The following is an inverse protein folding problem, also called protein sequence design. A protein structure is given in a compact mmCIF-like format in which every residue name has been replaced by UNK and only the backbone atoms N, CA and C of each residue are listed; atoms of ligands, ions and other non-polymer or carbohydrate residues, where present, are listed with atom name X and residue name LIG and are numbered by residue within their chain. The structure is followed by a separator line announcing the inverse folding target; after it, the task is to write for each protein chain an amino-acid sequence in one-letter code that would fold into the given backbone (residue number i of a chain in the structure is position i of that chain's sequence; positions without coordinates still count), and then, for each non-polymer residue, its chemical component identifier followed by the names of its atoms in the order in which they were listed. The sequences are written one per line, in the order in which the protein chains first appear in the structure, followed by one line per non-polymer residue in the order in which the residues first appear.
data_IF_679607592897
#
_entry.id   IF_679607592897
#
_cell.length_a   1.000
_cell.length_b   1.000
_cell.length_c   1.000
_cell.angle_alpha   90.00
_cell.angle_beta   90.00
_cell.angle_gamma   90.00
#
_symmetry.space_group_name_H-M   'P 1'
#
loop_
_entity.id
_entity.type
_entity.pdbx_description
1 polymer ?
#
# COMPACT_ATOMS: atom_id res chain seq x y z
N UNK A 1 -34.48 3.82 -5.62
CA UNK A 1 -33.87 3.35 -6.90
C UNK A 1 -33.04 2.29 -6.66
N UNK A 2 -32.89 1.21 -7.26
CA UNK A 2 -32.10 -0.46 -6.60
C UNK A 2 -31.08 0.08 -7.32
N UNK A 3 -30.04 0.09 -6.85
CA UNK A 3 -28.66 -0.34 -7.31
C UNK A 3 -28.00 -1.46 -7.38
N UNK A 4 -28.29 -1.95 -8.73
CA UNK A 4 -27.58 -3.40 -9.01
C UNK A 4 -26.40 -2.76 -9.69
N UNK A 5 -25.63 -3.32 -9.38
CA UNK A 5 -24.15 -3.26 -9.73
C UNK A 5 -24.78 -4.73 -10.81
N UNK A 6 -24.39 -4.31 -12.05
CA UNK A 6 -24.29 -5.38 -12.90
C UNK A 6 -23.02 -5.98 -12.84
N UNK A 7 -23.14 -7.23 -11.77
CA UNK A 7 -21.97 -8.13 -12.09
C UNK A 7 -21.70 -8.77 -13.61
N UNK A 8 -20.49 -8.21 -14.78
CA UNK A 8 -20.20 -8.97 -16.06
C UNK A 8 -18.81 -9.80 -15.38
N UNK A 9 -19.39 -11.08 -15.07
CA UNK A 9 -18.41 -11.91 -15.21
C UNK A 9 -17.60 -11.92 -16.52
N UNK A 10 -16.59 -11.36 -17.65
CA UNK A 10 -15.46 -11.88 -17.66
C UNK A 10 -14.31 -11.64 -17.28
N UNK A 11 -13.65 -12.58 -17.40
CA UNK A 11 -12.09 -12.41 -17.00
C UNK A 11 -11.61 -12.57 -18.23
N UNK A 12 -11.35 -11.50 -18.89
CA UNK A 12 -10.52 -10.92 -20.15
C UNK A 12 -8.89 -11.00 -19.26
N UNK A 13 -8.31 -12.14 -19.73
CA UNK A 13 -7.10 -11.39 -19.90
C UNK A 13 -6.42 -9.72 -19.67
N UNK A 14 -5.71 -8.79 -19.04
CA UNK A 14 -5.41 -7.45 -19.16
C UNK A 14 -4.64 -7.43 -20.14
N UNK A 15 -4.75 -6.89 -21.48
CA UNK A 15 -3.90 -6.33 -22.44
C UNK A 15 -2.93 -4.87 -21.73
N UNK A 16 -1.55 -5.04 -21.85
CA UNK A 16 -0.71 -4.12 -21.15
C UNK A 16 -1.11 -2.81 -20.81
N UNK A 17 -2.08 -2.24 -20.23
CA UNK A 17 -2.21 -0.77 -20.81
C UNK A 17 -3.50 -0.63 -19.47
N UNK A 18 -3.68 -2.10 -18.65
CA UNK A 18 -5.09 -1.45 -17.79
C UNK A 18 -4.51 -1.33 -16.41
N UNK A 19 -3.56 -0.57 -15.98
CA UNK A 19 -3.11 0.27 -15.10
C UNK A 19 -4.27 1.21 -14.29
N UNK A 20 -4.82 1.23 -12.85
CA UNK A 20 -5.50 2.81 -12.49
C UNK A 20 -4.88 3.71 -11.99
N UNK A 21 -3.66 3.29 -11.18
CA UNK A 21 -2.91 4.15 -10.78
C UNK A 21 -1.12 3.71 -11.62
N UNK A 22 -0.62 4.75 -12.29
CA UNK A 22 0.70 4.89 -12.87
C UNK A 22 1.80 5.34 -12.09
N UNK A 23 2.49 5.25 -11.27
CA UNK A 23 3.48 6.21 -10.34
C UNK A 23 4.62 6.26 -11.18
N UNK A 24 5.59 7.56 -11.54
CA UNK A 24 7.02 7.80 -12.32
C UNK A 24 7.59 8.25 -11.62
N UNK A 25 8.89 8.57 -11.27
CA UNK A 25 9.75 8.81 -10.70
C UNK A 25 9.75 9.36 -9.65
N UNK A 26 8.65 8.72 -8.58
CA UNK A 26 8.08 9.77 -7.22
C UNK A 26 9.29 9.68 -6.43
N UNK A 27 9.09 11.02 -5.80
CA UNK A 27 10.24 11.66 -4.89
C UNK A 27 9.58 12.49 -3.66
N UNK A 28 9.99 12.17 -2.51
CA UNK A 28 9.66 12.51 -1.21
C UNK A 28 10.67 13.47 -0.65
N UNK A 29 10.86 14.57 -0.10
CA UNK A 29 12.08 14.91 0.52
C UNK A 29 11.06 16.02 1.67
N UNK A 30 11.60 15.43 2.95
CA UNK A 30 11.18 16.52 4.35
C UNK A 30 12.46 17.57 4.77
N UNK A 31 12.23 18.60 4.47
CA UNK A 31 13.22 19.81 5.27
C UNK A 31 13.31 20.12 6.93
N UNK A 32 14.05 19.54 7.21
CA UNK A 32 14.27 19.94 8.85
C UNK A 32 15.08 20.94 9.23
N UNK A 33 14.46 21.63 10.20
CA UNK A 33 15.58 22.59 10.82
C UNK A 33 15.29 23.81 10.26
N UNK A 34 14.92 23.95 9.10
CA UNK A 34 14.39 25.59 8.52
C UNK A 34 14.05 26.48 9.84
N UNK A 35 14.00 26.68 10.80
CA UNK A 35 14.32 27.94 11.45
C UNK A 35 14.93 29.07 10.80
N UNK A 36 14.40 30.12 10.69
CA UNK A 36 15.14 31.54 10.62
C UNK A 36 15.71 32.03 11.40
N UNK A 37 16.44 31.43 12.62
CA UNK A 37 16.84 31.65 14.00
C UNK A 37 18.36 30.83 13.92
N UNK A 38 18.02 29.30 13.18
CA UNK A 38 19.44 28.44 13.57
C UNK A 38 20.00 27.97 12.87
N UNK A 39 21.62 28.40 12.90
CA UNK A 39 22.75 28.40 12.16
C UNK A 39 22.79 26.58 11.92
N UNK A 40 22.12 25.97 12.68
CA UNK A 40 21.62 24.19 11.78
C UNK A 40 22.13 24.08 10.61
N UNK A 41 22.56 23.46 9.57
CA UNK A 41 22.52 23.00 8.42
C UNK A 41 21.14 22.50 8.27
N UNK A 42 20.63 22.72 7.07
CA UNK A 42 19.47 22.34 6.16
C UNK A 42 19.39 20.48 6.63
N UNK A 43 18.97 19.89 7.42
CA UNK A 43 18.81 18.52 7.08
C UNK A 43 17.58 18.27 6.21
N UNK A 44 17.71 17.20 5.01
CA UNK A 44 17.39 16.76 3.95
C UNK A 44 16.81 14.92 4.55
N UNK A 45 15.75 14.82 4.24
CA UNK A 45 15.07 13.41 4.61
C UNK A 45 14.15 12.91 3.51
N UNK A 46 15.48 12.00 2.70
CA UNK A 46 14.94 11.73 1.52
C UNK A 46 13.67 10.18 1.49
N UNK A 47 12.80 10.09 2.14
CA UNK A 47 11.37 9.74 2.20
C UNK A 47 11.38 8.85 1.10
N UNK A 48 10.67 9.12 0.10
CA UNK A 48 11.07 8.49 -1.45
C UNK A 48 11.87 9.06 -2.36
N UNK A 49 12.31 7.94 -2.92
CA UNK A 49 13.60 8.27 -4.00
C UNK A 49 13.57 7.62 -5.14
N UNK A 50 12.43 8.40 -6.27
CA UNK A 50 12.77 7.92 -7.33
C UNK A 50 12.25 6.27 -7.52
N UNK A 51 10.93 6.20 -7.02
CA UNK A 51 9.92 5.41 -7.24
C UNK A 51 9.03 5.18 -8.08
N UNK A 52 9.03 4.02 -8.83
CA UNK A 52 8.01 4.12 -10.15
C UNK A 52 7.31 2.51 -10.28
N UNK A 53 5.82 2.74 -10.41
CA UNK A 53 5.73 1.02 -10.65
C UNK A 53 4.02 1.48 -11.21
N UNK A 54 3.07 0.48 -11.78
CA UNK A 54 2.14 0.63 -11.88
C UNK A 54 0.95 -0.67 -10.84
N UNK A 55 -0.28 -0.49 -10.76
CA UNK A 55 -1.36 -1.34 -9.90
C UNK A 55 -2.47 -1.42 -11.24
N UNK A 56 -2.53 -2.45 -11.07
CA UNK A 56 -3.18 -3.01 -12.42
C UNK A 56 -4.83 -3.13 -11.75
N UNK A 57 -6.12 -2.95 -12.76
CA UNK A 57 -7.54 -2.68 -12.09
C UNK A 57 -7.62 -4.22 -11.82
N UNK A 58 -8.47 -4.35 -11.00
CA UNK A 58 -9.00 -5.43 -10.14
C UNK A 58 -7.95 -6.17 -9.45
N UNK A 59 -6.53 -5.87 -9.04
CA UNK A 59 -5.51 -6.46 -8.75
C UNK A 59 -4.95 -5.91 -7.19
N UNK A 60 -4.27 -6.40 -6.28
CA UNK A 60 -3.15 -5.95 -5.34
C UNK A 60 -1.37 -5.88 -5.69
N UNK A 61 -1.14 -4.37 -5.39
CA UNK A 61 0.28 -4.43 -5.79
C UNK A 61 0.43 -4.54 -4.11
N UNK A 62 1.56 -5.43 -3.40
CA UNK A 62 1.72 -4.95 -2.29
C UNK A 62 3.21 -4.12 -1.94
N UNK A 63 3.00 -3.16 -1.53
CA UNK A 63 4.61 -2.76 -0.92
C UNK A 63 4.81 -2.84 0.62
N UNK A 64 6.40 -3.41 0.30
CA UNK A 64 6.93 -4.47 1.68
C UNK A 64 7.89 -3.72 2.23
N UNK A 65 8.57 -4.18 3.23
CA UNK A 65 9.73 -3.08 3.41
C UNK A 65 10.07 -3.09 5.38
N UNK A 66 11.22 -2.84 5.58
CA UNK A 66 11.49 -2.09 6.82
C UNK A 66 10.94 -1.15 7.45
N UNK A 67 10.33 -0.95 8.69
CA UNK A 67 9.54 0.43 9.16
C UNK A 67 10.34 1.27 8.97
N UNK A 68 10.11 2.16 8.57
CA UNK A 68 10.69 4.03 7.85
C UNK A 68 11.51 4.01 6.89
N UNK A 69 11.28 2.63 5.81
CA UNK A 69 11.75 2.73 4.81
C UNK A 69 10.53 3.32 3.46
N UNK A 70 10.05 3.91 3.99
CA UNK A 70 9.31 5.03 2.48
C UNK A 70 7.77 4.69 2.56
N UNK A 71 7.36 3.55 3.14
CA UNK A 71 5.79 2.67 1.96
C UNK A 71 4.86 3.77 2.46
N UNK A 72 4.05 4.05 3.71
CA UNK A 72 3.18 5.20 4.02
C UNK A 72 2.99 6.55 3.12
N UNK A 73 4.75 6.68 3.25
CA UNK A 73 4.67 8.01 2.74
C UNK A 73 4.40 7.65 1.28
N UNK A 74 4.65 6.82 0.43
CA UNK A 74 4.47 6.73 -1.14
C UNK A 74 2.90 6.80 -1.27
N UNK A 75 2.42 5.61 -0.63
CA UNK A 75 1.10 5.76 -0.23
C UNK A 75 0.14 7.24 0.01
N UNK A 76 0.96 7.83 1.12
CA UNK A 76 0.12 9.58 1.04
C UNK A 76 0.59 10.11 0.35
N UNK A 77 1.80 10.22 -0.75
CA UNK A 77 1.65 10.90 -1.73
C UNK A 77 0.89 10.55 -3.08
N UNK A 78 0.57 9.64 -3.50
CA UNK A 78 -0.21 8.75 -4.42
C UNK A 78 -1.45 9.41 -4.14
N UNK A 79 -2.10 9.49 -2.89
CA UNK A 79 -3.70 9.97 -2.72
C UNK A 79 -3.02 11.65 -2.32
N UNK A 80 -2.40 12.26 -2.83
CA UNK A 80 -1.98 13.98 -2.50
C UNK A 80 -2.50 13.76 -1.12
N UNK A 81 -2.36 13.51 -0.05
CA UNK A 81 -2.10 13.49 1.49
C UNK A 81 -1.22 14.14 1.49
N UNK A 82 0.55 13.69 1.52
CA UNK A 82 1.18 14.81 1.18
C UNK A 82 2.01 15.14 0.35
N UNK A 83 1.95 16.16 -0.44
CA UNK A 83 2.51 16.90 -1.59
C UNK A 83 3.91 16.37 -2.01
N UNK A 84 3.72 15.48 -2.98
CA UNK A 84 5.31 14.67 -3.45
C UNK A 84 6.32 15.35 -3.79
N UNK A 85 7.47 15.84 -3.67
CA UNK A 85 8.52 16.51 -4.13
C UNK A 85 8.60 16.97 -5.69
N UNK A 86 8.94 15.74 -6.36
CA UNK A 86 8.69 15.36 -7.70
C UNK A 86 7.95 14.36 -8.26
N UNK A 87 8.13 14.02 -9.79
CA UNK A 87 7.22 13.02 -9.72
C UNK A 87 6.09 13.12 -10.57
N UNK A 88 5.33 12.17 -11.03
CA UNK A 88 4.33 12.04 -12.09
C UNK A 88 2.90 10.86 -11.31
N UNK A 89 2.16 11.25 -11.40
CA UNK A 89 1.43 10.25 -10.32
C UNK A 89 -0.37 10.16 -11.40
N UNK A 90 -0.28 9.32 -11.97
CA UNK A 90 -1.47 9.10 -13.06
C UNK A 90 -2.33 8.07 -12.76
N UNK A 91 -3.91 9.04 -12.25
CA UNK A 91 -4.84 7.91 -11.93
C UNK A 91 -5.68 7.72 -13.46
N UNK A 92 -6.07 6.43 -13.76
CA UNK A 92 -7.13 5.92 -14.82
C UNK A 92 -8.45 5.71 -14.39
N UNK A 93 -9.42 6.61 -14.36
CA UNK A 93 -10.85 6.64 -14.02
C UNK A 93 -11.54 6.01 -15.46
N UNK A 94 -11.78 4.84 -15.17
CA UNK A 94 -13.53 4.44 -15.84
C UNK A 94 -14.25 5.00 -15.85
N UNK A 95 -15.11 5.59 -16.75
CA UNK A 95 -16.29 5.68 -17.05
C UNK A 95 -17.62 4.53 -16.46
N UNK A 96 -18.58 4.74 -16.07
CA UNK A 96 -19.61 3.96 -15.60
C UNK A 96 -20.04 3.68 -17.15
N UNK A 97 -20.79 4.59 -17.67
CA UNK A 97 -21.55 4.76 -18.83
C UNK A 97 -20.93 4.58 -20.18
N UNK A 98 -20.05 4.66 -20.50
CA UNK A 98 -19.37 4.20 -21.61
C UNK A 98 -18.06 4.02 -21.73
N UNK A 99 -17.57 3.22 -20.94
CA UNK A 99 -16.29 2.42 -20.68
C UNK A 99 -15.18 3.24 -21.06
N UNK A 100 -15.14 4.53 -21.49
CA UNK A 100 -14.44 5.53 -21.80
C UNK A 100 -12.81 5.74 -20.04
N UNK A 101 -11.81 5.21 -20.65
CA UNK A 101 -10.49 6.06 -19.77
C UNK A 101 -10.22 6.77 -19.76
N UNK A 102 -10.82 8.06 -18.96
CA UNK A 102 -10.06 9.31 -18.57
C UNK A 102 -8.82 8.95 -17.91
N UNK A 103 -7.55 9.87 -18.27
CA UNK A 103 -6.32 9.81 -17.18
C UNK A 103 -6.26 10.84 -16.66
N UNK A 104 -5.54 11.09 -15.73
CA UNK A 104 -5.76 11.96 -14.86
C UNK A 104 -4.50 12.65 -14.10
N UNK A 105 -3.54 13.47 -14.16
CA UNK A 105 -2.58 13.80 -13.21
C UNK A 105 -2.70 14.30 -12.21
N UNK A 106 -2.43 13.34 -11.12
CA UNK A 106 -2.89 13.86 -9.68
C UNK A 106 -2.00 14.70 -9.33
N UNK A 107 -0.94 14.92 -9.71
CA UNK A 107 0.73 15.49 -9.53
C UNK A 107 0.24 16.99 -9.65
N UNK A 108 -0.44 16.95 -10.69
CA UNK A 108 -0.79 18.39 -11.32
C UNK A 108 -2.17 18.76 -11.18
N UNK A 109 -2.93 18.09 -9.96
CA UNK A 109 -4.57 17.91 -10.03
C UNK A 109 -4.67 19.02 -9.17
N UNK A 110 -5.72 20.51 -9.39
CA UNK A 110 -6.24 21.32 -7.94
C UNK A 110 -6.94 20.52 -7.21
N UNK A 111 -6.89 21.43 -5.94
CA UNK A 111 -7.59 21.03 -4.65
C UNK A 111 -9.00 21.07 -5.14
N UNK A 112 -9.69 21.61 -5.96
CA UNK A 112 -11.25 21.50 -6.36
C UNK A 112 -11.02 20.05 -7.01
N UNK A 113 -10.57 19.64 -7.94
CA UNK A 113 -10.30 18.21 -8.84
C UNK A 113 -10.20 16.71 -7.90
N UNK A 114 -8.79 17.04 -6.82
CA UNK A 114 -9.20 15.98 -6.05
C UNK A 114 -9.69 15.86 -5.12
N UNK A 115 -11.10 17.29 -4.48
CA UNK A 115 -11.80 16.93 -3.83
C UNK A 115 -12.85 15.81 -4.45
N UNK A 116 -12.90 16.06 -5.77
CA UNK A 116 -13.77 15.41 -6.42
C UNK A 116 -13.11 13.62 -6.49
N UNK A 117 -12.04 13.68 -6.62
CA UNK A 117 -11.48 12.07 -7.00
C UNK A 117 -11.20 11.10 -5.66
N UNK A 118 -11.18 12.60 -4.56
CA UNK A 118 -11.02 11.55 -3.11
C UNK A 118 -12.69 10.37 -3.09
N UNK A 119 -13.89 10.55 -3.70
CA UNK A 119 -14.45 9.75 -3.66
C UNK A 119 -14.48 8.59 -4.40
N UNK A 120 -13.03 8.07 -5.42
CA UNK A 120 -12.62 7.46 -6.10
C UNK A 120 -11.46 6.29 -5.06
N UNK A 121 -10.68 7.28 -4.89
CA UNK A 121 -8.95 6.99 -4.49
C UNK A 121 -9.48 7.12 -2.53
N UNK A 122 -9.65 6.29 -2.12
CA UNK A 122 -9.73 5.85 -0.72
C UNK A 122 -8.86 5.40 0.43
N UNK A 123 -8.92 5.71 1.43
CA UNK A 123 -7.60 5.06 2.13
C UNK A 123 -8.17 4.04 3.48
N UNK A 124 -7.61 3.09 3.70
CA UNK A 124 -7.66 2.03 5.32
C UNK A 124 -6.25 2.29 5.59
N UNK A 125 -6.61 3.02 7.21
CA UNK A 125 -5.58 3.49 7.76
C UNK A 125 -4.76 2.15 8.76
N UNK A 126 -3.56 2.40 9.07
CA UNK A 126 -2.94 1.62 10.16
C UNK A 126 -3.30 1.26 11.80
N UNK A 127 -3.68 2.65 12.28
CA UNK A 127 -4.67 2.72 13.73
C UNK A 127 -5.83 3.34 13.70
N UNK A 128 -6.87 2.15 13.15
CA UNK A 128 -8.26 2.60 13.18
C UNK A 128 -9.00 3.45 14.26
N UNK A 129 -7.90 3.23 15.62
CA UNK A 129 -8.74 3.77 16.86
C UNK A 129 -8.08 5.75 16.51
N UNK A 130 -7.19 5.52 15.98
CA UNK A 130 -6.56 7.25 15.80
C UNK A 130 -7.31 7.89 14.33
N UNK A 131 -8.09 6.66 13.83
CA UNK A 131 -8.36 7.83 12.77
C UNK A 131 -10.35 7.72 12.83
N UNK A 132 -10.61 7.44 13.89
CA UNK A 132 -12.23 7.79 14.60
C UNK A 132 -12.30 8.78 15.40
N UNK A 133 -13.36 9.44 15.10
CA UNK A 133 -13.86 10.87 16.20
C UNK A 133 -14.49 9.94 17.34
N UNK A 134 -13.79 9.36 18.58
CA UNK A 134 -13.81 8.94 19.81
C UNK A 134 -15.85 9.45 20.16
N UNK A 135 -15.66 10.41 19.97
CA UNK A 135 -17.28 10.99 20.33
C UNK A 135 -18.31 10.73 19.11
N UNK A 136 -18.00 10.24 18.27
CA UNK A 136 -19.38 9.57 16.70
C UNK A 136 -19.39 7.87 17.15
N UNK A 137 -20.97 7.78 17.19
CA UNK A 137 -20.81 6.43 16.62
C UNK A 137 -20.55 6.05 15.33
N UNK A 138 -20.53 4.54 15.54
CA UNK A 138 -20.05 3.93 14.21
C UNK A 138 -20.80 4.31 12.85
N UNK A 139 -22.21 4.00 13.13
CA UNK A 139 -22.76 4.46 11.92
C UNK A 139 -22.94 6.22 11.57
N UNK A 140 -22.70 7.22 12.84
CA UNK A 140 -21.90 8.53 12.48
C UNK A 140 -21.10 8.58 10.97
N UNK A 141 -19.68 7.87 11.92
CA UNK A 141 -18.15 7.46 11.23
C UNK A 141 -18.34 6.99 10.08
N UNK A 142 -18.99 6.36 9.89
CA UNK A 142 -19.41 5.41 8.35
C UNK A 142 -19.93 6.29 7.22
N UNK A 143 -21.05 6.73 7.84
CA UNK A 143 -21.89 7.96 7.47
C UNK A 143 -21.56 9.34 6.74
N UNK A 144 -20.41 9.63 7.43
CA UNK A 144 -19.72 10.78 7.37
C UNK A 144 -19.70 11.25 6.04
N UNK A 145 -18.99 10.04 5.12
CA UNK A 145 -18.57 10.57 3.89
C UNK A 145 -19.69 11.00 2.76
N UNK A 146 -20.48 10.25 3.44
CA UNK A 146 -21.72 10.07 2.65
C UNK A 146 -22.68 11.42 2.42
N UNK A 147 -22.62 11.65 3.71
CA UNK A 147 -23.34 13.15 4.16
C UNK A 147 -22.19 14.53 3.53
N UNK A 148 -21.32 14.42 3.65
CA UNK A 148 -20.41 15.46 2.77
C UNK A 148 -20.42 15.39 1.51
N UNK A 149 -19.92 14.00 0.93
CA UNK A 149 -19.99 13.98 -0.22
C UNK A 149 -21.07 14.14 -1.41
N UNK A 150 -22.14 13.17 -1.33
CA UNK A 150 -23.45 13.05 -1.50
C UNK A 150 -24.44 13.69 -1.27
N UNK A 151 -25.89 13.66 -2.75
CA UNK A 151 -26.92 14.63 -2.16
C UNK A 151 -28.11 13.75 -1.90
N UNK A 152 -27.21 12.70 -1.07
CA UNK A 152 -28.49 11.44 -0.11
C UNK A 152 -29.01 11.77 1.06
N UNK A 153 -30.05 11.62 1.16
CA UNK A 153 -31.12 12.45 2.07
C UNK A 153 -30.83 11.62 3.57
N UNK A 154 -30.59 12.38 4.82
CA UNK A 154 -30.49 11.15 5.98
C UNK A 154 -30.95 9.97 6.28
N UNK A 155 -32.04 9.70 5.64
CA UNK A 155 -32.69 8.38 5.71
C UNK A 155 -31.91 6.95 4.47
N UNK A 156 -31.50 7.72 3.17
CA UNK A 156 -30.79 7.43 2.43
C UNK A 156 -29.47 6.40 2.92
N UNK A 157 -28.63 7.71 3.47
CA UNK A 157 -27.56 7.47 4.23
C UNK A 157 -27.12 6.51 5.08
N UNK A 158 -28.46 6.67 6.28
CA UNK A 158 -28.51 5.57 7.13
C UNK A 158 -29.15 4.22 6.90
N UNK A 159 -29.92 4.02 5.76
CA UNK A 159 -30.03 2.89 4.91
C UNK A 159 -28.53 1.89 4.22
N UNK A 160 -27.39 3.34 3.80
CA UNK A 160 -26.41 2.50 3.22
C UNK A 160 -25.26 2.25 3.78
N UNK A 161 -25.63 3.17 5.14
CA UNK A 161 -24.61 2.80 6.52
C UNK A 161 -24.81 1.40 6.48
N UNK A 162 -25.87 1.39 7.18
CA UNK A 162 -26.48 -0.22 7.31
C UNK A 162 -26.29 -1.40 6.52
N UNK A 163 -26.54 -1.22 5.02
CA UNK A 163 -25.87 -1.78 3.71
C UNK A 163 -24.36 -2.05 4.01
N UNK A 164 -23.68 -1.40 4.46
CA UNK A 164 -22.45 -0.95 4.50
C UNK A 164 -21.66 -2.23 5.81
N UNK A 165 -22.22 -1.85 7.09
CA UNK A 165 -22.27 -2.71 8.39
C UNK A 165 -22.24 -3.81 8.15
N UNK A 166 -23.35 -4.08 7.31
CA UNK A 166 -23.68 -5.57 6.69
C UNK A 166 -22.56 -6.22 5.86
N UNK A 167 -22.06 -5.67 4.96
CA UNK A 167 -21.05 -6.03 3.80
C UNK A 167 -19.82 -6.23 4.69
N UNK A 168 -19.64 -5.65 5.64
CA UNK A 168 -18.36 -5.89 6.78
C UNK A 168 -18.82 -7.06 7.25
N UNK A 169 -19.92 -7.64 7.60
CA UNK A 169 -20.26 -8.84 8.80
C UNK A 169 -20.08 -7.93 9.61
N UNK A 170 -21.01 -7.10 10.19
CA UNK A 170 -21.41 -6.32 11.46
C UNK A 170 -22.77 -6.18 11.51
N UNK A 171 -23.58 -6.77 12.54
CA UNK A 171 -24.87 -6.43 12.26
C UNK A 171 -25.61 -4.86 12.76
N UNK A 172 -26.66 -4.59 12.56
CA UNK A 172 -26.69 -3.05 12.32
C UNK A 172 -26.81 -2.67 14.08
N UNK A 173 -27.14 -3.74 15.16
CA UNK A 173 -26.94 -2.62 16.41
C UNK A 173 -25.34 -2.08 16.51
N UNK A 174 -24.43 -2.79 15.80
CA UNK A 174 -23.01 -1.61 15.81
C UNK A 174 -23.39 -0.18 15.47
N UNK A 175 -24.53 0.47 14.71
CA UNK A 175 -24.01 1.74 14.37
C UNK A 175 -24.53 2.52 15.43
N UNK A 176 -25.08 1.89 16.49
CA UNK A 176 -24.97 2.93 17.75
C UNK A 176 -23.80 2.71 18.99
N UNK A 177 -23.06 1.78 18.95
CA UNK A 177 -21.80 1.92 19.30
C UNK A 177 -20.48 2.98 19.31
N UNK A 178 -20.60 3.16 20.34
CA UNK A 178 -18.94 4.11 20.20
C UNK A 178 -17.73 2.99 19.65
N UNK A 179 -16.85 3.93 19.27
CA UNK A 179 -15.29 3.17 18.35
C UNK A 179 -14.70 2.31 20.09
N UNK A 180 -15.11 3.32 21.25
CA UNK A 180 -14.33 2.41 22.40
C UNK A 180 -14.77 0.83 22.92
N UNK A 181 -16.29 0.62 22.65
CA UNK A 181 -16.52 -0.43 22.82
C UNK A 181 -16.46 -1.68 22.01
N UNK A 182 -15.61 -1.18 20.92
CA UNK A 182 -15.10 -2.56 20.02
C UNK A 182 -13.83 -3.08 20.03
N UNK A 183 -14.14 -4.43 19.70
CA UNK A 183 -12.53 -5.10 19.77
C UNK A 183 -11.89 -4.39 18.33
N UNK A 184 -10.16 -4.69 18.25
CA UNK A 184 -9.61 -4.26 17.23
C UNK A 184 -9.76 -4.90 16.00
N UNK A 185 -10.17 -6.11 15.84
CA UNK A 185 -10.68 -6.15 14.27
C UNK A 185 -12.21 -5.26 13.94
N UNK A 186 -13.37 -5.34 15.09
CA UNK A 186 -14.54 -4.62 14.28
C UNK A 186 -14.29 -3.41 14.13
N UNK A 187 -13.18 -2.89 14.58
CA UNK A 187 -12.79 -1.40 14.21
C UNK A 187 -12.32 -1.38 12.74
N UNK A 188 -11.68 -2.02 12.61
CA UNK A 188 -10.85 -2.36 11.54
C UNK A 188 -11.79 -2.50 10.14
N UNK A 189 -12.71 -3.53 10.48
CA UNK A 189 -13.87 -3.88 9.50
C UNK A 189 -14.88 -2.54 9.56
N UNK A 190 -14.97 -1.32 10.44
CA UNK A 190 -15.46 -0.20 10.18
C UNK A 190 -15.01 0.49 9.41
N UNK A 191 -13.53 0.48 10.07
CA UNK A 191 -13.06 1.32 8.62
C UNK A 191 -12.98 1.18 7.10
N UNK A 192 -12.82 0.09 7.24
CA UNK A 192 -12.58 -0.76 5.71
C UNK A 192 -14.49 -0.28 5.69
N UNK A 193 -15.48 -0.46 6.01
CA UNK A 193 -16.94 -0.13 5.51
C UNK A 193 -17.13 1.80 5.54
N UNK A 194 -16.27 2.53 6.41
CA UNK A 194 -16.02 3.72 5.94
C UNK A 194 -15.07 4.27 4.33
N UNK A 195 -14.06 3.47 3.83
CA UNK A 195 -13.90 3.18 3.31
C UNK A 195 -14.45 3.41 1.65
N UNK A 196 -15.33 2.28 2.22
CA UNK A 196 -16.49 1.66 0.66
C UNK A 196 -17.35 2.42 0.61
N UNK A 197 -17.73 3.59 1.52
CA UNK A 197 -18.94 4.30 1.27
C UNK A 197 -19.01 5.27 0.10
N UNK A 198 -18.30 5.76 -0.59
CA UNK A 198 -18.55 6.14 -1.91
C UNK A 198 -18.28 5.62 -2.92
N UNK A 199 -18.07 3.79 -3.34
CA UNK A 199 -17.93 2.82 -4.08
C UNK A 199 -16.47 3.15 -4.47
N UNK A 200 -15.55 3.08 -3.95
CA UNK A 200 -14.05 3.54 -4.35
C UNK A 200 -13.80 2.51 -5.75
N UNK A 201 -12.80 3.11 -6.18
CA UNK A 201 -12.23 2.04 -7.43
C UNK A 201 -11.09 2.00 -6.90
N UNK A 202 -10.71 2.48 -6.03
CA UNK A 202 -8.84 2.33 -5.56
C UNK A 202 -8.86 2.15 -4.27
N UNK A 203 -8.14 1.75 -3.15
CA UNK A 203 -7.66 1.82 -1.85
C UNK A 203 -6.55 1.76 -1.45
N UNK A 204 -6.04 2.40 -0.85
CA UNK A 204 -4.47 2.12 0.02
C UNK A 204 -4.68 1.70 1.53
N UNK A 205 -4.21 0.14 1.72
CA UNK A 205 -4.54 -0.40 2.57
C UNK A 205 -3.27 0.25 3.63
N UNK A 206 -3.16 0.85 4.48
CA UNK A 206 -1.99 1.34 4.72
C UNK A 206 -1.85 0.78 6.14
N UNK A 207 -0.94 -0.55 6.24
CA UNK A 207 -0.80 -1.97 6.90
C UNK A 207 -2.52 -2.32 7.96
N UNK A 208 -2.97 -2.17 7.31
CA UNK A 208 -4.64 -2.72 7.66
C UNK A 208 -5.05 -3.41 9.15
N UNK A 209 -3.74 -4.54 9.22
CA UNK A 209 -3.62 -6.06 9.88
C UNK A 209 -2.93 -5.76 11.06
N UNK A 210 -1.73 -4.93 11.23
CA UNK A 210 -0.47 -5.08 12.07
C UNK A 210 -0.89 -4.63 13.37
N UNK A 211 -1.96 -4.07 13.76
CA UNK A 211 -2.40 -4.73 15.19
C UNK A 211 -3.10 -5.40 15.89
N UNK A 212 -3.66 -6.36 15.31
CA UNK A 212 -4.61 -7.35 15.03
C UNK A 212 -3.88 -8.77 15.39
N UNK A 213 -4.40 -9.35 16.26
CA UNK A 213 -4.14 -11.11 16.44
C UNK A 213 -4.23 -11.73 15.30
N UNK A 214 -3.24 -12.98 14.77
CA UNK A 214 -3.53 -13.80 13.53
C UNK A 214 -4.17 -14.13 13.62
N UNK A 215 -5.54 -14.42 14.24
CA UNK A 215 -6.31 -14.99 13.96
C UNK A 215 -7.98 -14.03 13.38
N UNK A 216 -7.68 -12.74 14.01
CA UNK A 216 -8.33 -11.82 13.57
C UNK A 216 -7.68 -10.90 11.96
N UNK A 217 -6.45 -11.27 11.86
CA UNK A 217 -5.30 -10.73 10.88
C UNK A 217 -6.53 -11.48 9.80
N UNK A 218 -6.54 -12.81 9.16
CA UNK A 218 -6.97 -13.70 8.51
C UNK A 218 -8.58 -13.20 8.19
N UNK A 219 -9.25 -12.99 9.58
CA UNK A 219 -10.96 -12.66 8.87
C UNK A 219 -10.64 -11.49 8.25
N UNK A 220 -9.76 -10.30 8.55
CA UNK A 220 -9.58 -8.91 7.73
C UNK A 220 -9.02 -9.12 6.41
N UNK A 221 -8.83 -10.25 5.87
CA UNK A 221 -7.56 -10.42 4.42
C UNK A 221 -8.54 -11.02 4.20
N UNK A 222 -8.92 -12.04 4.34
CA UNK A 222 -10.44 -12.94 3.90
C UNK A 222 -11.56 -12.07 2.89
N UNK A 223 -12.10 -10.65 4.16
CA UNK A 223 -12.68 -9.73 3.84
C UNK A 223 -12.31 -8.84 2.74
N UNK A 224 -11.27 -8.20 3.06
CA UNK A 224 -10.73 -7.40 1.77
C UNK A 224 -10.85 -8.43 0.33
N UNK A 225 -10.66 -9.26 0.32
CA UNK A 225 -10.25 -10.74 -0.70
C UNK A 225 -11.84 -10.55 -1.63
N UNK A 226 -12.58 -11.14 -0.46
CA UNK A 226 -14.33 -11.12 -0.77
C UNK A 226 -14.68 -9.70 -1.35
N UNK A 227 -14.46 -8.91 -0.85
CA UNK A 227 -14.42 -7.64 -1.06
C UNK A 227 -14.06 -6.74 -2.49
N UNK A 228 -12.82 -7.01 -2.93
CA UNK A 228 -12.04 -7.29 -4.03
C UNK A 228 -12.49 -7.40 -5.31
N UNK A 229 -12.95 -8.98 -5.25
CA UNK A 229 -13.46 -9.86 -6.13
C UNK A 229 -15.17 -9.34 -6.68
N UNK A 230 -15.76 -9.16 -5.69
CA UNK A 230 -17.63 -8.41 -5.46
C UNK A 230 -17.60 -6.85 -6.09
N UNK A 231 -16.81 -6.30 -5.55
CA UNK A 231 -16.98 -5.03 -5.99
C UNK A 231 -15.90 -4.52 -6.80
N UNK A 232 -15.23 -5.29 -7.86
CA UNK A 232 -13.86 -5.37 -8.56
C UNK A 232 -12.69 -4.23 -8.14
N UNK A 233 -11.94 -4.17 -6.70
CA UNK A 233 -11.47 -3.56 -5.98
C UNK A 233 -9.84 -3.32 -6.43
N UNK A 234 -9.56 -2.21 -6.82
CA UNK A 234 -7.87 -1.81 -6.78
C UNK A 234 -7.43 -1.87 -5.63
N UNK A 235 -6.10 -2.69 -5.08
CA UNK A 235 -4.90 -2.16 -3.68
C UNK A 235 -3.92 -2.11 -3.77
N UNK A 236 -3.41 -1.27 -3.36
CA UNK A 236 -2.13 -0.58 -2.83
C UNK A 236 -1.71 -1.16 -1.25
N UNK A 237 -1.77 -2.51 -1.08
CA UNK A 237 -1.37 -3.00 0.16
C UNK A 237 0.03 -2.64 0.58
N UNK A 238 -0.07 -2.34 1.86
CA UNK A 238 1.59 -1.94 2.40
C UNK A 238 1.46 -2.77 3.88
N UNK A 239 2.64 -3.63 4.07
CA UNK A 239 2.93 -4.09 5.32
C UNK A 239 4.37 -4.30 5.63
N UNK A 240 4.70 -4.89 6.65
CA UNK A 240 6.02 -5.38 7.02
C UNK A 240 5.71 -6.73 6.71
N UNK A 241 4.77 -7.78 7.36
CA UNK A 241 4.43 -9.25 7.18
C UNK A 241 4.41 -9.99 5.71
N UNK A 242 5.22 -10.34 5.59
CA UNK A 242 5.27 -10.83 3.64
C UNK A 242 4.24 -12.06 3.59
N UNK A 243 4.06 -12.92 5.11
CA UNK A 243 3.01 -13.81 5.29
C UNK A 243 1.75 -13.03 4.77
N UNK A 244 1.32 -12.08 5.54
CA UNK A 244 0.18 -11.41 5.01
C UNK A 244 0.09 -11.04 3.75
N UNK A 245 1.37 -10.34 3.05
CA UNK A 245 1.26 -10.07 1.64
C UNK A 245 1.34 -11.28 0.87
N UNK A 246 1.63 -12.47 1.24
CA UNK A 246 1.47 -13.22 -0.11
C UNK A 246 -0.02 -13.88 -0.04
N UNK A 247 -1.00 -13.88 0.86
CA UNK A 247 -2.29 -13.92 0.98
C UNK A 247 -2.85 -13.31 -0.24
N UNK A 248 -2.62 -11.85 -0.01
CA UNK A 248 -3.48 -11.04 -0.96
C UNK A 248 -2.98 -10.32 -2.09
N UNK A 249 -1.99 -10.61 -1.86
CA UNK A 249 -1.16 -9.55 -3.17
C UNK A 249 -0.86 -10.55 -4.29
N UNK A 250 -0.96 -10.24 -5.77
CA UNK A 250 -0.69 -10.14 -6.69
C UNK A 250 1.11 -10.11 -7.00
N UNK A 251 1.16 -8.84 -7.00
CA UNK A 251 2.47 -8.59 -7.32
C UNK A 251 2.78 -7.86 -6.02
N UNK A 252 4.61 -7.59 -5.89
CA UNK A 252 5.12 -6.84 -4.56
C UNK A 252 6.26 -6.28 -4.89
N UNK A 253 6.64 -5.13 -4.59
CA UNK A 253 7.51 -3.92 -4.65
C UNK A 253 8.09 -4.00 -3.36
N UNK A 254 9.65 -4.54 -3.28
CA UNK A 254 10.12 -4.72 -2.00
C UNK A 254 10.90 -3.67 -1.55
N UNK A 255 10.63 -2.72 -0.91
CA UNK A 255 11.11 -1.09 -0.36
C UNK A 255 11.76 -1.54 0.50
N UNK A 256 13.30 -0.18 0.28
CA UNK A 256 14.41 -0.53 1.10
C UNK A 256 14.86 1.28 1.23
N UNK A 257 14.85 1.98 2.24
CA UNK A 257 15.18 3.43 2.29
C UNK A 257 14.70 4.18 1.26
N UNK A 258 13.89 4.44 0.92
CA UNK A 258 12.95 5.01 -0.43
C UNK A 258 13.01 4.41 -1.83
N UNK A 259 13.73 3.41 -1.91
CA UNK A 259 13.36 3.01 -3.16
C UNK A 259 13.03 1.45 -3.30
N UNK A 260 12.24 1.47 -4.67
CA UNK A 260 11.75 -0.13 -4.67
C UNK A 260 13.11 -1.16 -5.37
N UNK A 261 13.77 -1.75 -4.38
CA UNK A 261 15.16 -2.52 -4.89
C UNK A 261 14.51 -3.84 -5.80
N UNK A 262 13.17 -4.61 -5.65
CA UNK A 262 12.45 -5.87 -6.12
C UNK A 262 11.09 -5.58 -6.32
N UNK A 263 10.81 -5.78 -7.52
CA UNK A 263 9.63 -5.88 -8.08
C UNK A 263 9.47 -7.44 -8.69
N UNK A 264 8.40 -7.97 -8.52
CA UNK A 264 7.90 -9.01 -9.16
C UNK A 264 6.80 -9.49 -8.84
N UNK A 265 5.70 -10.99 -9.55
CA UNK A 265 4.51 -11.02 -9.62
C UNK A 265 4.93 -12.16 -7.76
N UNK A 266 3.72 -11.92 -6.94
CA UNK A 266 3.74 -12.81 -5.66
C UNK A 266 4.61 -14.10 -5.31
N UNK A 267 4.33 -14.88 -6.10
CA UNK A 267 4.92 -16.80 -6.38
C UNK A 267 6.53 -16.39 -6.69
N UNK A 268 6.40 -15.88 -8.07
CA UNK A 268 7.98 -15.39 -8.36
C UNK A 268 8.70 -14.60 -7.22
N UNK A 269 8.29 -13.55 -6.56
CA UNK A 269 9.33 -13.01 -5.94
C UNK A 269 9.56 -14.01 -4.50
N UNK A 270 8.56 -15.10 -4.30
CA UNK A 270 8.50 -15.85 -2.74
C UNK A 270 9.30 -16.67 -3.52
N UNK A 271 9.67 -17.67 -4.65
CA UNK A 271 10.28 -19.13 -5.17
C UNK A 271 11.82 -18.65 -5.54
N UNK A 272 11.75 -17.36 -6.28
CA UNK A 272 13.38 -17.16 -6.77
C UNK A 272 13.56 -15.59 -7.04
N UNK A 273 13.41 -15.12 -5.52
CA UNK A 273 14.34 -13.73 -4.35
C UNK A 273 15.62 -13.66 -5.50
N UNK A 274 15.78 -12.70 -5.58
CA UNK A 274 16.98 -11.93 -6.47
C UNK A 274 17.94 -10.93 -5.79
N UNK A 275 17.10 -10.28 -5.20
CA UNK A 275 17.89 -9.13 -4.33
C UNK A 275 18.30 -9.82 -3.06
N UNK A 276 19.86 -9.27 -2.51
CA UNK A 276 20.56 -9.68 -1.03
C UNK A 276 19.23 -9.23 0.42
N UNK A 277 18.84 -8.23 -0.22
CA UNK A 277 17.47 -7.72 0.89
C UNK A 277 16.36 -8.28 0.94
N UNK A 278 15.88 -8.86 -0.10
CA UNK A 278 14.64 -9.71 -0.22
C UNK A 278 14.75 -11.41 0.51
N UNK A 279 16.18 -11.52 0.09
CA UNK A 279 16.76 -12.82 0.84
C UNK A 279 16.66 -12.69 2.39
N UNK A 280 17.38 -11.38 2.52
CA UNK A 280 17.01 -11.48 4.38
C UNK A 280 15.82 -11.17 4.81
N UNK A 281 14.92 -10.63 3.94
CA UNK A 281 13.53 -10.23 4.76
C UNK A 281 12.62 -11.42 4.55
N UNK A 282 12.88 -12.37 3.24
CA UNK A 282 12.23 -13.82 3.28
C UNK A 282 12.55 -14.64 4.39
N UNK A 283 13.95 -14.81 4.59
CA UNK A 283 14.70 -15.86 6.03
C UNK A 283 14.32 -15.39 6.35
N UNK A 284 13.46 -13.99 7.36
CA UNK A 284 12.88 -13.73 8.29
C UNK A 284 11.48 -13.63 8.54
N UNK A 285 10.99 -14.51 7.52
CA UNK A 285 9.59 -14.67 7.84
C UNK A 285 9.36 -16.08 8.52
N UNK A 286 8.04 -15.93 8.92
CA UNK A 286 7.75 -17.23 9.63
C UNK A 286 7.31 -18.40 8.52
N UNK A 287 7.54 -19.48 9.00
CA UNK A 287 7.03 -20.46 7.81
C UNK A 287 6.21 -21.29 8.89
N UNK A 288 4.61 -21.78 8.38
CA UNK A 288 3.89 -22.89 8.84
C UNK A 288 4.45 -23.88 9.06
N UNK A 289 5.49 -24.57 7.94
CA UNK A 289 5.84 -26.41 7.98
C UNK A 289 7.13 -26.15 9.65
N UNK A 290 7.06 -26.61 10.81
CA UNK A 290 8.12 -26.78 11.79
C UNK A 290 9.11 -27.35 11.60
N UNK A 291 8.93 -28.32 10.42
CA UNK A 291 10.41 -28.85 9.54
C UNK A 291 10.88 -28.02 8.83
N UNK A 292 10.70 -27.52 7.78
CA UNK A 292 10.97 -26.65 6.95
C UNK A 292 12.15 -25.55 7.92
N UNK A 293 10.66 -24.72 9.08
CA UNK A 293 11.17 -23.85 10.10
C UNK A 293 12.66 -24.35 10.48
N UNK A 294 12.82 -25.64 10.62
CA UNK A 294 14.06 -25.95 11.65
C UNK A 294 15.38 -26.04 10.73
N UNK A 295 15.18 -26.08 9.05
CA UNK A 295 16.34 -26.51 8.54
C UNK A 295 16.92 -24.87 7.96
N UNK A 296 15.91 -23.85 8.25
CA UNK A 296 16.30 -22.74 7.24
C UNK A 296 17.14 -22.01 8.06
N UNK A 297 18.28 -21.23 7.63
CA UNK A 297 19.05 -20.55 8.06
C UNK A 297 18.69 -19.02 7.94
N UNK A 298 18.54 -18.09 8.92
CA UNK A 298 18.42 -17.31 8.85
C UNK A 298 19.11 -16.21 8.64
N UNK A 299 18.71 -15.55 6.97
CA UNK A 299 20.33 -14.70 7.33
C UNK A 299 20.15 -13.18 8.26
N UNK A 300 21.05 -12.98 8.87
CA UNK A 300 21.25 -11.62 9.80
C UNK A 300 22.00 -10.52 9.32
N UNK A 301 21.22 -9.32 8.68
CA UNK A 301 21.48 -8.47 8.28
C UNK A 301 22.35 -7.84 9.50
N UNK A 302 23.70 -7.60 8.63
CA UNK A 302 24.87 -6.90 10.05
C UNK A 302 24.56 -5.39 9.62
N UNK A 303 25.12 -4.25 10.76
CA UNK A 303 24.78 -3.22 10.94
C UNK A 303 23.35 -2.40 10.83
N UNK A 304 24.06 -1.15 11.19
CA UNK A 304 22.07 -0.10 11.30
C UNK A 304 21.70 0.23 9.91
N UNK A 305 20.27 0.24 9.98
CA UNK A 305 19.67 0.46 8.52
C UNK A 305 20.42 2.47 8.62
N UNK A 306 21.14 2.60 7.40
CA UNK A 306 21.29 3.70 6.99
C UNK A 306 20.51 5.13 7.32
N UNK A 307 20.70 5.93 7.75
CA UNK A 307 20.08 7.50 7.64
C UNK A 307 19.66 7.77 6.54
N UNK A 308 18.51 7.54 5.93
CA UNK A 308 18.03 8.36 4.80
C UNK A 308 18.01 10.22 5.09
N UNK A 309 18.63 11.04 5.88
CA UNK A 309 19.19 12.24 6.02
C UNK A 309 20.42 12.52 4.83
N UNK A 310 21.23 11.69 5.02
CA UNK A 310 22.30 11.17 3.52
C UNK A 310 22.60 9.66 3.40
N UNK A 311 21.46 9.68 2.59
CA UNK A 311 21.94 7.98 1.93
C UNK A 311 22.55 8.16 1.09
N UNK A 312 23.89 6.89 1.12
CA UNK A 312 25.27 6.09 0.74
C UNK A 312 24.59 6.82 -0.87
N UNK A 313 25.32 6.87 -1.95
CA UNK A 313 25.44 7.51 -3.27
C UNK A 313 24.89 6.48 -4.34
N UNK A 314 25.82 5.38 -4.03
CA UNK A 314 25.69 4.46 -4.74
C UNK A 314 24.77 3.01 -3.78
N UNK A 315 24.54 1.77 -4.43
CA UNK A 315 23.44 1.15 -3.65
C UNK A 315 22.87 1.16 -1.91
N UNK A 316 21.82 1.49 -1.91
CA UNK A 316 21.68 2.07 -0.41
C UNK A 316 21.63 0.74 1.01
N UNK A 317 21.53 -0.64 -0.06
CA UNK A 317 21.53 -1.57 0.60
C UNK A 317 23.19 -1.79 1.28
N UNK A 318 23.90 -1.43 0.41
CA UNK A 318 25.43 -2.01 0.53
C UNK A 318 26.05 -2.67 1.58
N UNK A 319 26.28 -1.10 2.71
CA UNK A 319 26.43 -1.52 4.07
C UNK A 319 26.28 -2.65 5.01
N UNK A 320 24.72 -3.22 4.53
CA UNK A 320 24.36 -3.86 5.31
C UNK A 320 24.44 -5.05 3.86
N UNK A 321 24.90 -5.52 2.73
CA UNK A 321 24.62 -6.72 2.01
C UNK A 321 26.45 -7.10 1.92
N UNK A 322 26.32 -7.95 2.12
CA UNK A 322 27.54 -8.92 2.50
C UNK A 322 28.27 -9.13 0.95
N UNK A 323 28.09 -9.26 -0.26
CA UNK A 323 28.60 -8.76 -1.48
C UNK A 323 28.73 -7.30 -1.73
N UNK A 324 28.23 -6.47 -1.56
CA UNK A 324 27.66 -5.06 -1.76
C UNK A 324 29.45 -4.78 -0.91
N UNK A 325 28.97 -5.03 0.27
CA UNK A 325 30.64 -3.96 1.05
C UNK A 325 31.75 -4.47 0.49
N UNK A 326 32.14 -5.43 -0.37
CA UNK A 326 33.28 -5.98 -1.36
C UNK A 326 33.51 -5.22 -2.38
N UNK A 327 32.50 -4.46 -3.00
CA UNK A 327 32.94 -4.10 -4.16
C UNK A 327 32.30 -2.57 -4.35
N UNK A 328 33.33 -1.83 -4.54
CA UNK A 328 33.07 -0.39 -5.16
C UNK A 328 32.08 0.27 -5.55
N UNK A 329 31.86 -0.91 -6.99
CA UNK A 329 30.88 -0.70 -8.03
C UNK A 329 29.37 -0.34 -7.04
N UNK A 330 29.30 -1.10 -6.12
CA UNK A 330 27.65 -1.09 -5.17
C UNK A 330 28.31 0.53 -4.16
N UNK A 331 29.61 0.90 -4.18
CA UNK A 331 29.20 2.21 -2.79
C UNK A 331 29.13 3.23 -4.32
N UNK A 332 29.91 3.26 -4.96
CA UNK A 332 30.14 4.56 -5.77
C UNK A 332 29.08 4.81 -6.54
N UNK A 333 28.40 3.58 -7.42
CA UNK A 333 27.32 3.86 -8.18
C UNK A 333 25.69 3.14 -8.20
N UNK A 334 24.56 3.70 -8.12
CA UNK A 334 23.24 3.37 -7.90
C UNK A 334 22.81 2.56 -9.09
N UNK A 335 22.37 1.07 -8.87
CA UNK A 335 21.75 0.01 -9.25
C UNK A 335 20.34 0.64 -10.13
N UNK A 336 20.23 0.16 -11.27
CA UNK A 336 19.21 0.69 -12.22
C UNK A 336 18.20 -0.56 -11.55
N UNK A 337 16.61 -0.15 -11.67
CA UNK A 337 15.54 -1.30 -11.44
C UNK A 337 15.41 -1.34 -12.97
N UNK A 338 15.85 -2.69 -12.84
CA UNK A 338 16.12 -3.57 -14.38
C UNK A 338 14.87 -5.13 -14.47
N UNK A 339 14.94 -5.12 -15.30
CA UNK A 339 13.98 -6.55 -15.62
C UNK A 339 14.92 -7.33 -16.31
N UNK A 340 14.84 -8.64 -14.92
CA UNK A 340 15.74 -9.57 -15.39
C UNK A 340 14.97 -10.98 -16.01
N UNK A 341 13.86 -10.73 -16.69
CA UNK A 341 12.90 -11.40 -17.51
C UNK A 341 11.60 -12.03 -16.59
N UNK A 342 10.37 -11.83 -17.90
CA UNK A 342 9.12 -11.97 -17.00
C UNK A 342 8.69 -11.31 -16.12
N UNK A 343 8.82 -9.89 -16.14
CA UNK A 343 8.44 -8.54 -15.39
C UNK A 343 9.63 -9.02 -14.13
N UNK A 344 9.97 -9.37 -13.61
CA UNK A 344 10.84 -9.67 -12.59
C UNK A 344 12.25 -8.48 -12.51
N UNK A 345 11.34 -7.40 -11.32
CA UNK A 345 12.23 -6.06 -11.63
C UNK A 345 13.59 -6.14 -10.46
N UNK A 346 14.45 -5.85 -10.72
CA UNK A 346 15.72 -6.17 -9.41
C UNK A 346 16.98 -5.01 -9.76
N UNK A 347 17.04 -3.99 -8.45
CA UNK A 347 17.85 -2.83 -8.18
C UNK A 347 19.18 -3.48 -7.52
N UNK A 348 19.86 -4.22 -8.24
CA UNK A 348 21.32 -4.82 -7.96
C UNK A 348 22.02 -5.31 -8.68
N UNK A 349 23.79 -4.82 -8.92
CA UNK A 349 24.78 -4.97 -9.81
C UNK A 349 24.97 -6.60 -9.82
N UNK A 350 24.81 -6.96 -8.46
CA UNK A 350 25.39 -8.64 -8.54
C UNK A 350 24.01 -9.63 -8.39
N UNK A 351 23.06 -9.59 -9.19
CA UNK A 351 21.62 -10.23 -8.72
C UNK A 351 21.77 -11.31 -8.55
N UNK A 352 21.51 -12.79 -7.63
CA UNK A 352 21.64 -13.72 -7.61
C UNK A 352 19.98 -14.38 -6.83
N UNK A 353 19.91 -15.26 -7.69
CA UNK A 353 18.32 -15.79 -7.14
C UNK A 353 19.19 -16.94 -6.01
N UNK A 354 18.25 -16.87 -4.95
CA UNK A 354 18.28 -17.84 -4.10
C UNK A 354 16.95 -18.22 -4.04
N UNK A 355 16.85 -19.72 -3.36
CA UNK A 355 15.67 -20.06 -2.44
C UNK A 355 16.22 -20.18 -0.85
N UNK A 356 15.52 -19.45 -0.67
CA UNK A 356 14.91 -19.06 0.89
C UNK A 356 14.09 -19.60 1.79
N UNK A 357 13.10 -20.17 0.98
CA UNK A 357 11.83 -20.96 1.42
C UNK A 357 11.96 -22.31 1.21
#
# INVERSE_FOLDING_TARGET
MVWHVAVTSQSAKPSGNDSVISVRHLAKEFHLGANLFSKKREQVVSAVADVSFDVERGRTLGIVGESGCGKSTTARCILRLVEPTSGEIHYRKLSPTDQTVEEIDLGQASESELRKLRSDLQIVFQDPVASFNPRMTVGASVGEPLVVNTDLTRDECEERTQELLALVGLESGYSQRYPHELSGGQRQRIGVARALALNPSFIVCDEPVSALDVSIQAQVLNLLSELQEELALTYLFISHDLAVVRQICDEVAVMYLGKIVEQAHVEKLFSEPTHPYTHALLSAAPVADPNKQRKRRRILLEGDVPSPINPPPGCRFQSRCETGRSHDLCRDVEPPLTDNGEGHLVACHFPEVKSVI
#
